data_IF_409440180182
#
_entry.id   IF_409440180182
#
_cell.length_a   1.000
_cell.length_b   1.000
_cell.length_c   1.000
_cell.angle_alpha   90.00
_cell.angle_beta   90.00
_cell.angle_gamma   90.00
#
_symmetry.space_group_name_H-M   'P 1'
#
loop_
_entity.id
_entity.type
_entity.pdbx_description
1 polymer ?
#
# COMPACT_ATOMS: atom_id res chain seq x y z
N UNK A 1 -1.23 6.30 -16.34
CA UNK A 1 0.10 5.32 -15.87
C UNK A 1 0.12 4.18 -15.12
N UNK A 2 0.01 2.84 -15.45
CA UNK A 2 0.00 1.50 -14.68
C UNK A 2 1.29 1.29 -13.95
N UNK A 3 0.97 0.37 -12.70
CA UNK A 3 2.23 0.32 -12.13
C UNK A 3 1.45 -0.69 -11.10
N UNK A 4 2.49 -1.27 -11.20
CA UNK A 4 2.47 -2.62 -9.80
C UNK A 4 3.46 -2.39 -8.61
N UNK A 5 1.99 -1.82 -7.48
CA UNK A 5 2.31 -1.82 -6.02
C UNK A 5 2.72 -2.79 -5.50
N UNK A 6 3.48 -3.18 -4.74
CA UNK A 6 4.27 -4.38 -3.68
C UNK A 6 4.08 -4.11 -2.56
N UNK A 7 3.06 -4.69 -1.89
CA UNK A 7 2.69 -4.29 -0.19
C UNK A 7 2.82 -5.09 0.80
N UNK A 8 2.83 -5.00 1.78
CA UNK A 8 2.52 -6.05 3.54
C UNK A 8 1.37 -5.58 3.84
N UNK A 9 0.71 -6.62 4.61
CA UNK A 9 -0.31 -6.18 5.78
C UNK A 9 0.78 -6.41 6.82
N UNK A 10 0.64 -5.52 7.70
CA UNK A 10 2.29 -5.85 9.00
C UNK A 10 0.35 -5.88 10.30
N UNK A 11 0.50 -6.91 11.02
CA UNK A 11 -0.21 -7.33 12.23
C UNK A 11 0.79 -6.59 13.43
N UNK A 12 -0.51 -5.36 13.72
CA UNK A 12 0.28 -4.51 14.97
C UNK A 12 -0.07 -5.32 15.77
N UNK A 13 -0.63 -6.41 16.18
CA UNK A 13 -1.13 -6.89 17.64
C UNK A 13 -0.20 -7.77 17.83
N UNK A 14 0.42 -8.26 17.73
CA UNK A 14 1.72 -8.81 17.77
C UNK A 14 3.01 -8.18 17.66
N UNK A 15 4.07 -8.32 18.75
CA UNK A 15 5.03 -7.45 19.48
C UNK A 15 6.30 -7.70 17.96
N UNK A 16 6.89 -6.66 18.28
CA UNK A 16 7.86 -6.29 17.54
C UNK A 16 9.38 -7.57 17.32
N UNK A 17 9.61 -7.92 18.43
CA UNK A 17 10.20 -9.32 18.38
C UNK A 17 9.57 -10.85 17.49
N UNK A 18 8.22 -10.95 17.41
CA UNK A 18 7.09 -11.67 16.21
C UNK A 18 7.06 -11.08 14.89
N UNK A 19 7.56 -9.89 14.96
CA UNK A 19 7.71 -9.50 13.58
C UNK A 19 8.74 -9.68 12.49
N UNK A 20 9.51 -10.21 13.47
CA UNK A 20 10.64 -10.71 12.56
C UNK A 20 10.79 -12.09 11.98
N UNK A 21 9.61 -12.84 13.11
CA UNK A 21 9.33 -13.95 12.41
C UNK A 21 8.24 -14.18 11.06
N UNK A 22 9.08 -14.67 10.27
CA UNK A 22 8.61 -14.82 8.48
C UNK A 22 7.08 -15.71 9.07
N UNK A 23 6.52 -15.80 9.73
CA UNK A 23 5.17 -16.52 9.77
C UNK A 23 3.99 -15.16 10.02
N UNK A 24 4.43 -13.90 10.72
CA UNK A 24 3.98 -13.00 11.14
C UNK A 24 4.21 -11.91 10.38
N UNK A 25 5.29 -11.73 9.35
CA UNK A 25 5.27 -10.49 8.57
C UNK A 25 4.14 -11.27 7.53
N UNK A 26 3.26 -10.32 7.43
CA UNK A 26 1.89 -10.33 6.48
C UNK A 26 2.65 -10.50 4.95
N UNK A 27 2.33 -12.16 3.82
CA UNK A 27 2.36 -11.75 2.84
C UNK A 27 2.55 -10.86 1.97
N UNK A 28 3.51 -10.84 1.07
CA UNK A 28 3.74 -9.85 0.15
C UNK A 28 2.90 -9.97 -0.99
N UNK A 29 1.91 -8.93 -1.05
CA UNK A 29 1.17 -8.89 -2.03
C UNK A 29 1.59 -7.61 -3.24
N UNK A 30 0.66 -7.93 -4.26
CA UNK A 30 1.09 -7.25 -5.45
C UNK A 30 -0.38 -6.56 -6.17
N UNK A 31 -0.77 -5.33 -6.17
CA UNK A 31 -2.23 -4.79 -6.95
C UNK A 31 -1.47 -3.75 -8.08
N UNK A 32 -2.12 -4.16 -9.47
CA UNK A 32 -1.68 -3.41 -9.93
C UNK A 32 -2.86 -2.17 -10.62
N UNK A 33 -2.45 -1.05 -10.54
CA UNK A 33 -3.47 0.35 -10.39
C UNK A 33 -3.04 1.02 -11.90
N UNK A 34 -4.02 1.89 -12.25
CA UNK A 34 -3.66 2.54 -13.62
C UNK A 34 -3.65 4.07 -12.42
N UNK A 35 -3.26 5.02 -12.72
CA UNK A 35 -3.36 6.54 -11.90
C UNK A 35 -4.13 7.15 -13.00
N UNK A 36 -4.76 6.82 -14.52
CA UNK A 36 -5.41 7.23 -15.21
C UNK A 36 -6.51 7.04 -15.13
N UNK A 37 -7.12 5.94 -14.88
CA UNK A 37 -8.69 5.77 -14.42
C UNK A 37 -9.14 5.74 -13.34
N UNK A 38 -8.16 5.63 -12.18
CA UNK A 38 -8.50 5.30 -10.89
C UNK A 38 -8.44 6.84 -10.51
N UNK A 39 -9.67 7.48 -9.76
CA UNK A 39 -9.62 8.46 -8.92
C UNK A 39 -8.99 8.92 -8.33
N UNK A 40 -8.67 7.81 -7.09
CA UNK A 40 -7.59 7.46 -5.80
C UNK A 40 -6.32 8.39 -6.68
N UNK A 41 -6.04 8.08 -7.32
CA UNK A 41 -4.19 7.77 -8.27
C UNK A 41 -3.98 9.05 -8.93
N UNK A 42 -5.39 9.59 -9.42
CA UNK A 42 -5.54 10.64 -10.83
C UNK A 42 -4.48 11.35 -10.76
N UNK A 43 -4.30 12.33 -9.32
CA UNK A 43 -3.61 13.20 -8.68
C UNK A 43 -1.85 13.29 -8.33
N UNK A 44 -1.26 12.04 -8.57
CA UNK A 44 -0.27 11.27 -8.10
C UNK A 44 0.60 11.76 -9.29
N UNK A 45 1.85 12.47 -9.58
CA UNK A 45 2.50 12.62 -10.05
C UNK A 45 3.94 12.21 -10.02
N UNK A 46 4.47 11.17 -8.94
CA UNK A 46 5.42 10.36 -8.78
C UNK A 46 5.24 8.93 -8.11
N UNK A 47 6.02 8.35 -8.02
CA UNK A 47 5.76 7.17 -7.15
C UNK A 47 5.66 7.26 -6.22
N UNK A 48 6.41 8.25 -5.04
CA UNK A 48 6.42 9.00 -3.38
C UNK A 48 5.12 9.50 -3.56
N UNK A 49 3.96 10.03 -3.97
CA UNK A 49 3.00 10.46 -3.51
C UNK A 49 1.72 9.27 -4.20
N UNK A 50 1.85 8.19 -5.01
CA UNK A 50 1.51 7.17 -5.05
C UNK A 50 1.16 6.52 -4.18
N UNK A 51 2.33 6.05 -3.37
CA UNK A 51 2.95 5.43 -2.33
C UNK A 51 2.27 5.94 -0.98
N UNK A 52 2.05 7.09 -1.01
CA UNK A 52 1.02 8.05 -0.16
C UNK A 52 -0.40 7.93 0.33
N UNK A 53 -0.78 8.18 -0.96
CA UNK A 53 -1.94 7.42 -1.43
C UNK A 53 -2.66 6.59 -1.27
N UNK A 54 -1.73 5.52 -1.52
CA UNK A 54 -2.06 4.27 -1.31
C UNK A 54 -2.34 3.86 0.05
N UNK A 55 -1.54 4.04 0.74
CA UNK A 55 -1.20 3.52 2.39
C UNK A 55 -2.22 4.36 3.10
N UNK A 56 -2.45 5.88 2.62
CA UNK A 56 -3.47 6.56 3.53
C UNK A 56 -4.90 5.61 2.79
N UNK A 57 -5.15 5.50 1.97
CA UNK A 57 -6.76 4.81 1.77
C UNK A 57 -6.84 3.81 2.00
N UNK A 58 -6.25 2.96 2.17
CA UNK A 58 -6.05 1.97 3.05
C UNK A 58 -6.03 1.50 4.50
N UNK A 59 -5.15 2.49 5.41
CA UNK A 59 -5.01 2.55 6.84
C UNK A 59 -5.70 3.84 7.37
N UNK A 60 -6.63 5.08 6.37
CA UNK A 60 -7.17 5.80 6.77
C UNK A 60 -7.91 6.58 5.77
N UNK A 61 -9.45 5.55 5.60
CA UNK A 61 -10.02 5.83 4.00
C UNK A 61 -10.99 6.96 4.75
N UNK A 62 -11.58 6.90 5.96
CA UNK A 62 -12.45 8.00 6.21
C UNK A 62 -12.02 9.62 6.95
N UNK A 63 -11.13 9.39 7.42
CA UNK A 63 -10.54 10.13 8.25
C UNK A 63 -8.82 9.96 8.39
N UNK A 64 -8.20 11.37 8.58
CA UNK A 64 -6.84 11.05 8.89
C UNK A 64 -6.71 10.83 10.52
N UNK A 65 -7.76 11.09 11.31
CA UNK A 65 -7.55 10.81 12.52
C UNK A 65 -7.88 9.42 12.87
N UNK A 66 -8.76 8.49 12.27
CA UNK A 66 -9.81 7.33 12.98
C UNK A 66 -8.57 6.24 11.68
N UNK A 67 -8.04 5.30 12.28
CA UNK A 67 -7.68 4.16 12.23
C UNK A 67 -8.68 3.28 12.06
N UNK A 68 -9.35 2.75 10.47
CA UNK A 68 -10.46 1.80 10.28
C UNK A 68 -10.12 0.63 11.59
N UNK A 69 -8.69 -0.26 10.79
CA UNK A 69 -8.57 -1.46 11.32
C UNK A 69 -7.25 -1.01 12.32
N UNK A 70 -7.03 -1.37 13.34
CA UNK A 70 -5.57 -0.43 14.28
C UNK A 70 -4.67 -1.84 13.88
N UNK A 71 -5.74 -3.01 13.85
CA UNK A 71 -4.41 -4.35 13.80
C UNK A 71 -4.37 -4.49 12.53
N UNK A 72 -4.18 -3.92 11.76
CA UNK A 72 -3.91 -4.27 10.30
C UNK A 72 -3.20 -3.33 9.57
N UNK A 73 -1.58 -3.27 9.24
CA UNK A 73 -1.14 -1.40 8.47
C UNK A 73 -0.83 -2.19 7.38
N UNK A 74 -0.97 -1.29 6.67
CA UNK A 74 -0.55 -1.50 5.11
C UNK A 74 0.67 -0.34 5.02
N UNK A 75 1.84 -1.42 4.51
CA UNK A 75 3.47 -0.80 3.97
C UNK A 75 3.31 -0.91 3.11
N UNK A 76 3.78 -0.06 1.99
CA UNK A 76 4.54 -0.41 0.44
C UNK A 76 5.89 -0.40 0.63
N UNK A 77 6.06 -1.77 -0.21
CA UNK A 77 7.58 -1.71 -0.25
C UNK A 77 8.14 -1.82 -1.64
N UNK A 78 7.57 -1.54 -2.96
CA UNK A 78 7.80 -1.24 -3.55
C UNK A 78 6.31 -0.84 -4.93
N UNK A 79 7.07 0.23 -5.49
CA UNK A 79 6.32 0.54 -7.09
C UNK A 79 6.88 0.16 -8.12
N UNK A 80 6.61 -0.25 -9.44
CA UNK A 80 7.34 -0.26 -10.59
C UNK A 80 6.36 -0.20 -11.71
N UNK A 81 7.13 0.69 -12.20
CA UNK A 81 5.91 1.14 -13.97
C UNK A 81 5.42 -0.12 -14.75
N UNK A 82 4.50 -0.01 -15.26
CA UNK A 82 4.49 -1.56 -16.33
C UNK A 82 4.05 -1.12 -17.26
N UNK A 83 5.25 -1.59 -17.55
CA UNK A 83 5.32 -1.00 -19.49
C UNK A 83 4.44 -1.44 -20.38
N UNK A 84 3.89 -0.37 -21.16
CA UNK A 84 3.12 -0.48 -22.06
C UNK A 84 3.40 -0.77 -23.16
N UNK A 85 3.57 -1.75 -23.50
CA UNK A 85 4.05 -2.00 -25.13
C UNK A 85 2.98 -1.96 -25.95
N UNK A 86 3.49 -0.90 -27.07
CA UNK A 86 2.67 -0.44 -28.01
C UNK A 86 2.67 -1.55 -28.88
#
# INVERSE_FOLDING_TARGET
MKYEIWFVIIDTTVNAESLNDRQNLGVLQMETVNTSDNPLYKHCRNIRELEVAFERYRNFPTSDDVVQSPHAKFKVLRIDPVPVYS
#
